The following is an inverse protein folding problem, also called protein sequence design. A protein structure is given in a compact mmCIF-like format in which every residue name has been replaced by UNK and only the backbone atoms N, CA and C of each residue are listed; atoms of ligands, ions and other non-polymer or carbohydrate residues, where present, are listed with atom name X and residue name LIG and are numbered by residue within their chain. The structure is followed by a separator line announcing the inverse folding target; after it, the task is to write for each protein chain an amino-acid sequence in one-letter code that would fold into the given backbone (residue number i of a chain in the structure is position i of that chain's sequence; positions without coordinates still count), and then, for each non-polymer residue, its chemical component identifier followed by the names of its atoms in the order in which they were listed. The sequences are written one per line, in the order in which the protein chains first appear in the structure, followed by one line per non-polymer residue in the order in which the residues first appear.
data_IF_384270269979
#
_entry.id   IF_384270269979
#
_cell.length_a   1.000
_cell.length_b   1.000
_cell.length_c   1.000
_cell.angle_alpha   90.00
_cell.angle_beta   90.00
_cell.angle_gamma   90.00
#
_symmetry.space_group_name_H-M   'P 1'
#
loop_
_entity.id
_entity.type
_entity.pdbx_description
1 polymer ?
#
# COMPACT_ATOMS: atom_id res chain seq x y z
N UNK A 1 19.20 2.66 62.39
CA UNK A 1 18.36 3.30 61.10
C UNK A 1 18.64 2.59 59.81
N UNK A 2 17.82 1.89 58.99
CA UNK A 2 18.16 0.85 57.79
C UNK A 2 17.66 1.73 56.83
N UNK A 3 17.70 2.03 55.86
CA UNK A 3 17.73 2.84 55.05
C UNK A 3 16.94 1.91 53.61
N UNK A 4 15.74 1.50 53.94
CA UNK A 4 14.97 0.71 53.11
C UNK A 4 15.56 1.34 51.65
N UNK A 5 16.23 0.88 51.14
CA UNK A 5 16.37 1.42 49.61
C UNK A 5 15.12 0.83 48.87
N UNK A 6 14.13 1.75 48.21
CA UNK A 6 13.01 2.04 47.23
C UNK A 6 14.00 0.95 46.13
N UNK A 7 13.78 -0.22 45.56
CA UNK A 7 14.31 -0.33 44.87
C UNK A 7 13.57 -0.33 43.43
N UNK A 8 14.20 0.51 42.57
CA UNK A 8 13.17 1.24 41.36
C UNK A 8 13.40 -0.22 40.49
N UNK A 9 11.94 -0.43 40.33
CA UNK A 9 12.32 -1.79 38.95
C UNK A 9 12.26 -0.86 37.75
N UNK A 10 13.33 -1.17 36.93
CA UNK A 10 13.92 -1.20 35.55
C UNK A 10 12.54 -1.46 34.40
N UNK A 11 11.68 -0.74 34.41
CA UNK A 11 10.59 -0.94 33.26
C UNK A 11 11.14 -1.04 32.03
N UNK A 12 11.77 -2.41 31.43
CA UNK A 12 12.25 -2.71 29.86
C UNK A 12 11.41 -3.13 28.99
N UNK A 13 10.07 -2.83 29.21
CA UNK A 13 9.25 -3.13 28.18
C UNK A 13 9.48 -2.09 27.23
N UNK A 14 8.95 -0.96 27.45
CA UNK A 14 9.33 0.27 26.50
C UNK A 14 10.21 0.12 25.56
N UNK A 15 11.27 -0.41 26.64
CA UNK A 15 12.70 0.21 25.60
C UNK A 15 13.03 -1.18 24.49
N UNK A 16 12.10 -2.23 24.76
CA UNK A 16 12.30 -3.81 24.22
C UNK A 16 11.24 -3.41 22.65
N UNK A 17 9.98 -2.95 22.75
CA UNK A 17 8.87 -2.38 21.90
C UNK A 17 9.71 -1.35 21.03
N UNK A 18 10.56 -0.27 21.36
CA UNK A 18 11.32 0.58 21.00
C UNK A 18 12.30 -0.10 20.15
N UNK A 19 13.05 -1.06 20.35
CA UNK A 19 13.86 -1.50 19.71
C UNK A 19 13.90 -2.70 18.74
N UNK A 20 12.58 -3.09 18.92
CA UNK A 20 11.95 -4.08 17.71
C UNK A 20 11.14 -3.20 16.52
N UNK A 21 10.80 -1.62 16.88
CA UNK A 21 10.15 -0.83 15.94
C UNK A 21 11.67 -0.46 15.17
N UNK A 22 12.75 0.09 16.02
CA UNK A 22 13.79 0.18 15.19
C UNK A 22 14.54 -1.16 14.34
N UNK A 23 14.54 -2.17 14.61
CA UNK A 23 14.45 -3.47 13.72
C UNK A 23 13.87 -3.24 12.78
N UNK A 24 12.98 -3.15 12.89
CA UNK A 24 11.63 -3.40 11.93
C UNK A 24 11.66 -2.16 10.62
N UNK A 25 12.00 -0.77 11.24
CA UNK A 25 11.95 0.21 10.31
C UNK A 25 13.64 -0.15 9.78
N UNK A 26 14.62 -0.40 10.21
CA UNK A 26 15.91 -0.37 9.35
C UNK A 26 15.74 -1.96 8.29
N UNK A 27 14.92 -3.30 8.88
CA UNK A 27 14.59 -4.20 7.59
C UNK A 27 13.71 -3.50 6.80
N UNK A 28 13.11 -2.71 6.69
CA UNK A 28 12.05 -2.60 5.73
C UNK A 28 13.04 -1.43 4.59
N UNK A 29 13.76 -0.41 5.35
CA UNK A 29 14.41 0.06 4.84
C UNK A 29 15.78 -0.52 3.80
N UNK A 30 16.30 -1.24 4.24
CA UNK A 30 17.03 -1.96 3.37
C UNK A 30 16.44 -2.94 2.37
N UNK A 31 15.47 -3.70 2.67
CA UNK A 31 15.18 -4.06 1.31
C UNK A 31 14.09 -3.29 0.65
N UNK A 32 13.54 -2.16 1.27
CA UNK A 32 13.28 -1.25 0.08
C UNK A 32 14.07 -0.61 -1.18
N UNK A 33 15.56 -0.59 -0.58
CA UNK A 33 16.59 -0.64 -1.70
C UNK A 33 17.44 -1.64 -1.98
N UNK A 34 17.05 -2.95 -1.94
CA UNK A 34 16.91 -4.02 -2.63
C UNK A 34 15.92 -4.17 -3.57
N UNK A 35 14.77 -3.99 -3.57
CA UNK A 35 13.42 -3.59 -4.51
C UNK A 35 13.95 -2.89 -5.63
N UNK A 36 14.67 -1.85 -4.91
CA UNK A 36 14.53 -0.45 -6.28
C UNK A 36 15.87 -1.06 -6.91
N UNK A 37 17.19 -0.91 -6.36
CA UNK A 37 17.88 -2.01 -7.22
C UNK A 37 18.15 -3.21 -8.02
N UNK A 38 16.68 -4.42 -7.69
CA UNK A 38 16.29 -5.18 -8.52
C UNK A 38 15.74 -4.71 -9.60
N UNK A 39 14.73 -3.32 -9.53
CA UNK A 39 13.98 -3.28 -10.62
C UNK A 39 15.05 -2.14 -11.27
N UNK A 40 15.65 -1.27 -10.82
CA UNK A 40 16.77 -0.69 -12.02
C UNK A 40 17.72 -1.71 -12.91
N UNK A 41 18.26 -3.07 -12.21
CA UNK A 41 18.60 -4.02 -12.65
C UNK A 41 17.95 -4.83 -14.06
N UNK A 42 16.64 -5.34 -13.90
CA UNK A 42 15.90 -5.92 -14.63
C UNK A 42 15.24 -4.81 -15.40
N UNK A 43 15.38 -3.93 -15.41
CA UNK A 43 15.38 -2.29 -16.19
C UNK A 43 16.16 -2.30 -17.03
N UNK A 44 17.34 -2.42 -17.15
CA UNK A 44 19.13 -2.40 -17.74
C UNK A 44 19.31 -3.40 -18.70
N UNK A 45 18.41 -4.71 -18.24
CA UNK A 45 18.51 -6.00 -18.92
C UNK A 45 17.40 -5.83 -19.86
N UNK A 46 16.43 -5.42 -19.69
CA UNK A 46 15.19 -4.91 -20.74
C UNK A 46 15.38 -3.79 -21.67
N UNK A 47 16.42 -3.02 -21.48
CA UNK A 47 16.46 -2.17 -22.09
C UNK A 47 15.15 -1.10 -22.29
N UNK A 48 14.80 -1.02 -20.48
CA UNK A 48 14.08 -0.37 -20.11
C UNK A 48 13.82 0.85 -19.03
N UNK A 49 12.70 1.70 -19.00
CA UNK A 49 12.89 2.44 -17.62
C UNK A 49 12.21 1.29 -16.16
N UNK A 50 12.92 1.91 -15.09
CA UNK A 50 12.28 0.88 -13.98
C UNK A 50 10.98 1.32 -13.78
N UNK A 51 10.30 0.05 -13.43
CA UNK A 51 8.79 0.12 -13.10
C UNK A 51 8.48 1.19 -11.80
N UNK A 52 7.96 2.46 -12.40
CA UNK A 52 7.20 3.18 -11.57
C UNK A 52 5.88 3.45 -11.28
N UNK A 53 4.98 3.72 -10.22
CA UNK A 53 3.76 3.54 -10.07
C UNK A 53 2.83 4.91 -10.53
N UNK A 54 2.24 4.84 -11.39
CA UNK A 54 1.55 6.04 -12.17
C UNK A 54 0.66 6.56 -11.47
N UNK A 55 -0.34 5.89 -11.84
CA UNK A 55 -1.35 6.38 -10.42
C UNK A 55 -2.21 5.64 -9.44
N UNK A 56 -3.45 6.08 -8.63
CA UNK A 56 -4.15 5.43 -7.62
C UNK A 56 -4.70 4.28 -8.19
N UNK A 57 -4.02 3.61 -9.25
CA UNK A 57 -5.51 2.20 -9.25
C UNK A 57 -4.00 1.24 -9.05
N UNK A 58 -2.94 1.94 -10.04
CA UNK A 58 -1.66 1.08 -9.70
C UNK A 58 -1.26 0.87 -8.81
N UNK A 59 -1.26 2.08 -7.85
CA UNK A 59 -0.83 1.57 -6.43
C UNK A 59 -2.17 1.04 -5.65
N UNK A 60 -3.29 0.87 -5.88
CA UNK A 60 -4.07 0.29 -5.31
C UNK A 60 -3.74 -1.22 -5.82
N UNK A 61 -3.61 -1.72 -6.96
CA UNK A 61 -3.10 -3.18 -7.32
C UNK A 61 -2.60 -4.02 -6.66
N UNK A 62 -1.03 -2.90 -6.69
CA UNK A 62 0.00 -3.74 -5.36
C UNK A 62 -0.17 -3.59 -3.88
N UNK A 63 -1.06 -2.74 -3.65
CA UNK A 63 -1.54 -2.68 -1.94
C UNK A 63 -2.62 -4.21 -2.22
N UNK A 64 -3.72 -4.53 -2.97
CA UNK A 64 -3.92 -5.60 -3.30
C UNK A 64 -3.21 -6.86 -2.83
N UNK A 65 -2.64 -7.05 -4.06
CA UNK A 65 -1.33 -7.69 -4.10
C UNK A 65 -0.71 -8.72 -3.24
N UNK A 66 0.06 -7.23 -2.58
CA UNK A 66 0.73 -7.39 -1.07
C UNK A 66 -0.50 -8.13 0.28
N UNK A 67 -1.58 -7.63 0.08
CA UNK A 67 -2.62 -7.86 1.04
C UNK A 67 -2.97 -9.21 0.99
N UNK A 68 -3.28 -10.17 -0.33
CA UNK A 68 -3.14 -11.39 -0.75
C UNK A 68 -2.36 -12.51 0.17
N UNK A 69 -0.80 -11.80 -0.17
CA UNK A 69 0.41 -12.67 0.59
C UNK A 69 0.37 -12.33 1.93
N UNK A 70 -0.26 -11.24 2.84
CA UNK A 70 0.03 -11.36 4.03
C UNK A 70 -1.19 -12.03 4.51
N UNK A 71 -2.41 -12.34 4.00
CA UNK A 71 -3.18 -13.31 4.17
C UNK A 71 -2.85 -14.63 4.15
N UNK A 72 -2.20 -15.16 3.10
CA UNK A 72 -1.94 -16.36 2.99
C UNK A 72 -0.59 -16.55 4.25
N UNK A 73 -0.12 -15.87 4.15
CA UNK A 73 1.32 -15.83 5.66
C UNK A 73 0.15 -16.09 7.27
N UNK A 74 -0.30 -15.22 7.08
CA UNK A 74 -1.28 -15.08 8.65
C UNK A 74 -2.22 -16.38 8.68
N UNK A 75 -2.39 -17.47 7.24
CA UNK A 75 -3.30 -18.40 7.73
C UNK A 75 -2.40 -19.41 7.55
N UNK A 76 -1.20 -19.52 7.75
CA UNK A 76 -0.35 -20.61 7.58
C UNK A 76 0.48 -20.92 8.81
N UNK A 77 0.16 -19.16 9.67
CA UNK A 77 0.71 -19.35 10.90
C UNK A 77 -0.52 -20.03 11.73
N UNK A 78 -1.96 -19.28 11.33
CA UNK A 78 -2.85 -19.66 12.26
C UNK A 78 -3.01 -21.51 12.02
N UNK A 79 -2.69 -22.63 10.83
CA UNK A 79 -2.72 -23.59 10.72
C UNK A 79 -1.75 -24.69 11.13
N UNK A 80 -0.48 -24.27 11.86
CA UNK A 80 0.57 -24.48 12.46
C UNK A 80 0.03 -24.69 14.08
N UNK A 81 -0.69 -23.36 14.56
CA UNK A 81 -1.09 -23.13 15.77
C UNK A 81 -2.17 -24.00 16.39
N UNK A 82 -2.75 -24.45 14.98
CA UNK A 82 -4.16 -25.22 15.49
C UNK A 82 -3.61 -26.41 15.18
N UNK A 83 -2.35 -27.07 14.69
CA UNK A 83 -1.98 -27.84 14.76
C UNK A 83 -0.87 -28.30 16.52
N UNK A 84 -0.85 -27.50 16.45
CA UNK A 84 -0.35 -27.43 17.89
C UNK A 84 -1.36 -27.42 19.14
N UNK A 85 -2.62 -26.36 18.86
CA UNK A 85 -3.09 -27.15 19.57
C UNK A 85 -3.94 -28.71 19.75
N UNK A 86 -3.54 -29.30 18.59
CA UNK A 86 -3.76 -30.58 18.23
C UNK A 86 -2.42 -31.75 19.07
N UNK A 87 -2.11 -31.33 19.88
CA UNK A 87 -1.23 -32.19 20.49
C UNK A 87 -1.36 -32.17 21.75
N UNK A 88 -2.63 -30.98 22.60
CA UNK A 88 -2.90 -30.91 24.07
C UNK A 88 -3.61 -32.12 24.37
N UNK A 89 -4.84 -32.98 23.68
CA UNK A 89 -4.74 -33.96 24.25
C UNK A 89 -4.20 -35.25 24.45
N UNK A 90 -3.14 -35.45 23.35
CA UNK A 90 -2.14 -36.83 23.81
C UNK A 90 -0.54 -36.43 23.72
N UNK A 91 -0.31 -36.48 24.91
CA UNK A 91 1.55 -36.31 24.61
C UNK A 91 2.07 -37.05 24.00
N UNK A 92 1.75 -37.99 23.38
CA UNK A 92 2.39 -39.09 22.27
C UNK A 92 2.39 -38.07 20.68
N UNK A 93 1.60 -37.07 20.41
CA UNK A 93 1.88 -35.96 19.20
C UNK A 93 2.76 -35.23 19.72
N UNK A 94 4.15 -34.56 18.54
CA UNK A 94 4.86 -34.20 19.21
C UNK A 94 4.82 -32.50 19.16
N UNK A 95 4.51 -31.95 20.19
CA UNK A 95 4.29 -30.51 20.07
C UNK A 95 5.63 -29.72 19.81
N UNK A 96 6.64 -29.90 19.97
CA UNK A 96 7.40 -29.17 19.81
C UNK A 96 8.06 -29.73 18.38
N UNK A 97 7.86 -30.20 17.06
CA UNK A 97 7.35 -30.28 15.84
C UNK A 97 5.73 -29.22 15.50
N UNK A 98 5.33 -29.36 15.98
CA UNK A 98 4.24 -28.13 15.88
C UNK A 98 4.70 -27.38 16.30
N UNK A 99 5.34 -26.68 17.29
CA UNK A 99 5.92 -25.49 18.02
C UNK A 99 6.84 -24.92 16.63
N UNK A 100 7.86 -25.82 16.38
CA UNK A 100 8.86 -25.64 14.90
C UNK A 100 8.39 -24.75 14.07
N UNK A 101 7.43 -25.64 13.59
CA UNK A 101 6.15 -25.06 12.32
C UNK A 101 6.09 -23.75 12.66
N UNK A 102 5.59 -22.89 13.67
CA UNK A 102 5.42 -22.19 13.93
C UNK A 102 6.18 -20.92 13.95
N UNK A 103 7.68 -21.14 14.64
CA UNK A 103 8.58 -20.72 14.29
C UNK A 103 9.08 -20.54 12.82
N UNK A 104 8.79 -21.21 12.13
CA UNK A 104 9.23 -21.25 10.55
C UNK A 104 7.82 -20.54 9.74
N UNK A 105 6.78 -20.95 10.28
CA UNK A 105 5.47 -19.98 9.62
C UNK A 105 5.52 -18.10 9.82
N UNK A 106 6.01 -18.41 11.26
CA UNK A 106 6.34 -16.32 11.54
C UNK A 106 7.70 -16.31 11.04
N UNK A 107 8.50 -16.91 10.90
CA UNK A 107 9.45 -16.23 9.96
C UNK A 107 9.35 -15.99 8.64
N UNK A 108 8.38 -16.83 7.83
CA UNK A 108 7.77 -16.36 6.64
C UNK A 108 7.17 -14.95 6.23
N UNK A 109 6.38 -15.36 7.56
CA UNK A 109 5.26 -14.05 7.71
C UNK A 109 6.14 -12.54 7.74
N UNK A 110 7.15 -12.82 8.69
CA UNK A 110 7.87 -11.40 9.00
C UNK A 110 8.43 -11.27 7.84
N UNK A 111 9.31 -11.84 6.59
CA UNK A 111 9.98 -11.58 5.85
C UNK A 111 8.60 -11.18 4.68
N UNK A 112 7.35 -11.85 4.46
CA UNK A 112 6.15 -11.50 4.06
C UNK A 112 5.74 -10.05 4.40
N UNK A 113 6.14 -9.37 5.07
CA UNK A 113 5.56 -8.13 5.83
C UNK A 113 6.72 -7.17 5.90
N UNK A 114 7.59 -7.50 5.99
CA UNK A 114 8.86 -6.22 5.67
C UNK A 114 8.40 -5.91 4.16
N UNK A 115 8.31 -6.63 3.42
CA UNK A 115 8.92 -6.65 1.61
C UNK A 115 7.27 -5.90 1.63
N UNK A 116 6.58 -6.40 1.85
CA UNK A 116 5.37 -5.59 1.74
C UNK A 116 5.15 -4.14 2.29
N UNK A 117 5.67 -3.98 3.31
CA UNK A 117 5.91 -2.14 3.78
C UNK A 117 6.70 -1.70 2.87
N UNK A 118 8.22 -2.55 2.41
CA UNK A 118 8.95 -1.88 1.40
C UNK A 118 8.36 -1.69 0.27
N UNK A 119 7.41 -2.22 -0.34
CA UNK A 119 6.63 -2.22 -1.68
C UNK A 119 5.89 -1.10 -1.39
N UNK A 120 5.45 -0.79 -0.15
CA UNK A 120 4.55 0.45 0.13
C UNK A 120 5.10 1.29 0.41
N UNK A 121 6.14 1.57 1.24
CA UNK A 121 6.54 2.67 1.22
C UNK A 121 7.38 3.20 -0.57
N UNK A 122 7.34 2.24 -1.25
CA UNK A 122 7.70 2.59 -2.61
C UNK A 122 7.31 3.24 -3.23
N UNK A 123 6.01 2.87 -3.21
CA UNK A 123 4.53 3.07 -3.89
C UNK A 123 4.05 4.15 -3.54
N UNK A 124 4.12 4.99 -2.20
CA UNK A 124 3.94 6.24 -1.52
C UNK A 124 4.69 7.02 -2.35
N UNK A 125 5.88 6.83 -2.30
CA UNK A 125 7.38 7.31 -2.64
C UNK A 125 7.02 7.94 -4.42
N UNK A 126 6.83 7.22 -4.77
CA UNK A 126 6.26 7.27 -6.33
C UNK A 126 4.38 7.71 -6.20
N UNK A 127 3.74 7.82 -6.13
CA UNK A 127 2.59 8.16 -5.98
C UNK A 127 2.56 9.64 -5.42
N UNK A 128 3.54 10.07 -4.34
CA UNK A 128 3.79 11.54 -3.97
C UNK A 128 4.16 12.14 -5.30
N UNK A 129 5.72 11.80 -6.58
CA UNK A 129 5.92 11.94 -7.52
C UNK A 129 4.60 12.15 -8.49
N UNK A 130 4.13 11.13 -7.85
CA UNK A 130 2.91 11.29 -10.01
C UNK A 130 2.18 12.26 -9.40
N UNK A 131 1.55 12.69 -8.12
CA UNK A 131 0.12 13.23 -7.80
C UNK A 131 0.91 14.66 -8.10
N UNK A 132 2.27 15.01 -7.64
CA UNK A 132 3.23 16.49 -7.37
C UNK A 132 3.12 17.12 -8.89
N UNK A 133 3.48 15.87 -9.99
CA UNK A 133 3.34 16.35 -11.34
C UNK A 133 2.24 16.11 -12.01
N UNK A 134 0.96 16.16 -11.34
CA UNK A 134 -0.42 15.95 -12.11
C UNK A 134 -0.87 17.43 -12.91
N UNK A 135 -0.41 18.11 -12.01
CA UNK A 135 -0.72 19.55 -11.99
C UNK A 135 -0.72 20.33 -13.13
N UNK A 136 -0.60 19.79 -14.44
CA UNK A 136 -0.11 20.98 -15.12
C UNK A 136 -0.69 19.86 -16.73
N UNK A 137 -1.53 18.66 -16.46
CA UNK A 137 -2.20 18.53 -17.29
C UNK A 137 -3.47 19.03 -17.76
N UNK A 138 -3.47 20.29 -18.40
CA UNK A 138 -5.03 20.82 -18.74
C UNK A 138 -5.70 19.59 -19.59
N UNK A 139 -6.64 19.32 -19.26
CA UNK A 139 -8.02 18.46 -19.92
C UNK A 139 -8.05 18.55 -21.45
N UNK A 140 -8.25 17.94 -22.30
CA UNK A 140 -8.27 18.52 -23.92
C UNK A 140 -10.06 19.37 -23.74
N UNK A 141 -10.58 19.03 -22.61
CA UNK A 141 -12.17 20.54 -23.05
C UNK A 141 -11.19 21.42 -22.08
N UNK A 142 -10.50 22.25 -20.79
CA UNK A 142 -9.85 22.78 -20.73
C UNK A 142 -8.84 23.35 -21.45
N UNK A 143 -8.46 23.30 -22.48
CA UNK A 143 -7.32 23.38 -23.27
C UNK A 143 -8.64 24.08 -24.13
N UNK A 144 -9.42 23.64 -25.21
CA UNK A 144 -10.51 23.79 -25.49
C UNK A 144 -11.37 25.37 -25.54
N UNK A 145 -11.30 25.30 -23.94
CA UNK A 145 -12.23 26.38 -23.02
C UNK A 145 -10.93 27.36 -23.24
N UNK A 146 -9.71 27.51 -22.96
CA UNK A 146 -8.70 28.09 -22.62
C UNK A 146 -8.78 28.72 -24.36
N UNK A 147 -8.66 28.15 -25.50
CA UNK A 147 -8.22 28.91 -26.68
C UNK A 147 -9.75 29.15 -27.15
N UNK A 148 -11.03 29.07 -26.55
CA UNK A 148 -12.30 29.33 -26.79
C UNK A 148 -12.83 30.84 -26.57
N UNK A 149 -12.31 31.96 -27.00
CA UNK A 149 -13.04 33.32 -26.60
C UNK A 149 -14.25 33.00 -26.46
N UNK A 150 -15.12 33.22 -25.85
CA UNK A 150 -16.57 33.30 -26.11
C UNK A 150 -17.19 33.98 -26.47
N UNK A 151 -17.65 34.19 -27.79
CA UNK A 151 -18.43 34.94 -28.88
C UNK A 151 -19.87 35.38 -27.95
N UNK A 152 -20.12 36.28 -27.05
CA UNK A 152 -21.16 36.89 -26.76
C UNK A 152 -22.37 36.50 -27.52
N UNK A 153 -23.81 35.60 -27.46
CA UNK A 153 -24.36 35.67 -28.31
C UNK A 153 -25.16 37.26 -28.63
N UNK A 154 -25.17 37.31 -29.52
CA UNK A 154 -26.47 38.92 -29.50
C UNK A 154 -27.79 38.53 -29.52
N UNK A 155 -28.63 39.40 -28.59
CA UNK A 155 -29.76 38.89 -27.95
C UNK A 155 -30.62 38.77 -29.36
N UNK A 156 -31.03 37.96 -29.36
CA UNK A 156 -32.14 37.43 -30.29
C UNK A 156 -33.68 38.49 -29.88
N UNK A 157 -33.76 39.19 -31.53
CA UNK A 157 -34.61 39.98 -31.36
C UNK A 157 -36.11 39.46 -31.33
N UNK A 158 -37.22 39.23 -30.44
CA UNK A 158 -38.04 38.62 -30.12
C UNK A 158 -39.26 39.34 -30.95
N UNK A 159 -39.41 39.38 -31.56
CA UNK A 159 -40.18 40.40 -32.86
C UNK A 159 -40.39 39.56 -34.12
N UNK A 160 -41.11 38.60 -34.29
CA UNK A 160 -42.06 37.73 -35.47
C UNK A 160 -41.86 36.52 -35.47
N UNK A 161 -43.54 36.30 -34.53
CA UNK A 161 -43.75 34.42 -34.70
C UNK A 161 -45.06 34.98 -35.01
N UNK A 162 -45.33 35.37 -36.57
CA UNK A 162 -46.51 35.49 -37.19
C UNK A 162 -47.02 34.17 -37.08
N UNK A 163 -48.06 33.12 -36.22
CA UNK A 163 -48.74 32.70 -36.22
C UNK A 163 -49.85 32.52 -37.66
N UNK A 164 -49.74 31.91 -38.87
CA UNK A 164 -50.54 31.43 -39.40
C UNK A 164 -51.01 30.11 -39.32
N UNK A 165 -52.11 29.77 -38.47
CA UNK A 165 -52.53 28.53 -38.87
C UNK A 165 -53.56 28.57 -39.80
N UNK A 166 -53.11 27.31 -40.53
CA UNK A 166 -54.49 26.42 -41.81
C UNK A 166 -54.32 25.34 -41.07
N UNK A 167 -55.96 25.09 -40.69
CA UNK A 167 -56.78 23.83 -40.82
C UNK A 167 -57.16 23.11 -42.01
N UNK A 168 -56.60 22.29 -42.31
CA UNK A 168 -57.40 21.61 -43.92
C UNK A 168 -58.21 20.88 -43.38
N UNK A 169 -59.64 20.93 -43.78
CA UNK A 169 -60.76 20.01 -43.49
C UNK A 169 -60.49 19.12 -44.91
#
# INVERSE_FOLDING_TARGET
MREEYEQMELDTRTALDAAIEAVAKDSIQTVLEMIQKHHQQVAREAQTAPPFVRNRHEAYGIAAEQLVKINAAVKAIKSDTDRLLGTLADPNFNAVDATSSIVNSATAAAQILINAAAEMRRTLDNLYTAELTAEDIITPLEAALAEAEFQEAEPADADSIEETETEDN
#
